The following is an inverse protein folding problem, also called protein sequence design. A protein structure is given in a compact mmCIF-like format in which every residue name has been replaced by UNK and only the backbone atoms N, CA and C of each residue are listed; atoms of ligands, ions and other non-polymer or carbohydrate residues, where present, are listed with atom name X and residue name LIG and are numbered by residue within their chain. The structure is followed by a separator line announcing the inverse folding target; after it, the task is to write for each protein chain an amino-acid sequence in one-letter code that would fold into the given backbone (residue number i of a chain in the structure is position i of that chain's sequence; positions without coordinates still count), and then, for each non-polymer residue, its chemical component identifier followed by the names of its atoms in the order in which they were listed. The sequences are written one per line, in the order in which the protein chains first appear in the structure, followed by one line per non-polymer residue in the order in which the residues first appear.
data_IF_261016196765
#
_entry.id   IF_261016196765
#
_cell.length_a   1.000
_cell.length_b   1.000
_cell.length_c   1.000
_cell.angle_alpha   90.00
_cell.angle_beta   90.00
_cell.angle_gamma   90.00
#
_symmetry.space_group_name_H-M   'P 1'
#
loop_
_entity.id
_entity.type
_entity.pdbx_description
1 polymer ?
#
# COMPACT_ATOMS: atom_id res chain seq x y z
N UNK A 1 -7.23 5.47 -40.14
CA UNK A 1 -7.72 4.34 -41.07
C UNK A 1 -7.67 3.17 -39.46
N UNK A 2 -8.91 2.60 -39.38
CA UNK A 2 -9.38 1.89 -37.89
C UNK A 2 -8.13 0.75 -38.02
N UNK A 3 -7.86 -0.20 -38.81
CA UNK A 3 -6.59 -1.13 -39.20
C UNK A 3 -5.79 -1.06 -38.83
N UNK A 4 -5.39 0.63 -38.67
CA UNK A 4 -4.19 0.37 -38.49
C UNK A 4 -3.92 1.36 -36.76
N UNK A 5 -4.66 1.18 -36.39
CA UNK A 5 -4.64 1.26 -34.90
C UNK A 5 -5.21 0.12 -34.41
N UNK A 6 -5.43 -0.69 -35.09
CA UNK A 6 -5.46 -2.46 -34.63
C UNK A 6 -3.97 -3.12 -34.55
N UNK A 7 -3.39 -2.16 -35.30
CA UNK A 7 -1.91 -2.83 -35.49
C UNK A 7 -0.89 -2.92 -34.59
N UNK A 8 -1.06 -1.75 -33.71
CA UNK A 8 -0.34 -1.21 -32.68
C UNK A 8 -0.63 -1.76 -31.24
N UNK A 9 -2.05 -2.40 -31.46
CA UNK A 9 -2.70 -2.45 -29.87
C UNK A 9 -2.31 -4.04 -29.47
N UNK A 10 -1.59 -3.93 -28.04
CA UNK A 10 -1.85 -5.61 -27.20
C UNK A 10 -2.99 -6.59 -28.02
N UNK A 11 -2.81 -7.73 -28.56
CA UNK A 11 -3.55 -8.95 -28.49
C UNK A 11 -4.17 -9.59 -27.51
N UNK A 12 -5.40 -10.07 -27.10
CA UNK A 12 -6.33 -10.42 -26.33
C UNK A 12 -5.82 -11.89 -26.41
N UNK A 13 -5.44 -12.17 -24.81
CA UNK A 13 -5.28 -14.05 -24.43
C UNK A 13 -6.03 -13.72 -23.34
N UNK A 14 -5.45 -15.11 -22.61
CA UNK A 14 -6.76 -15.10 -21.12
C UNK A 14 -5.76 -14.74 -20.02
N UNK A 15 -4.78 -14.17 -20.05
CA UNK A 15 -4.58 -13.64 -18.96
C UNK A 15 -4.00 -12.07 -18.89
N UNK A 16 -4.69 -11.42 -20.32
CA UNK A 16 -3.86 -9.69 -20.43
C UNK A 16 -5.15 -8.86 -20.51
N UNK A 17 -6.41 -9.67 -20.16
CA UNK A 17 -7.71 -8.51 -20.14
C UNK A 17 -8.19 -7.51 -19.71
N UNK A 18 -6.80 -7.39 -18.63
CA UNK A 18 -7.07 -5.83 -18.51
C UNK A 18 -6.22 -4.63 -19.00
N UNK A 19 -4.93 -5.18 -19.14
CA UNK A 19 -3.75 -4.68 -20.26
C UNK A 19 -4.31 -4.26 -21.50
N UNK A 20 -5.34 -5.15 -22.04
CA UNK A 20 -5.90 -5.27 -23.59
C UNK A 20 -6.61 -4.06 -23.23
N UNK A 21 -8.17 -3.88 -22.30
CA UNK A 21 -8.59 -3.43 -21.67
C UNK A 21 -8.19 -1.85 -21.91
N UNK A 22 -7.39 -1.46 -21.20
CA UNK A 22 -6.80 -0.32 -20.64
C UNK A 22 -5.69 0.10 -22.42
N UNK A 23 -5.50 -1.00 -23.37
CA UNK A 23 -4.60 0.05 -24.52
C UNK A 23 -6.12 -0.40 -25.42
N UNK A 24 -6.99 -0.91 -25.50
CA UNK A 24 -8.36 -1.04 -26.24
C UNK A 24 -8.98 0.79 -25.87
N UNK A 25 -9.05 0.71 -24.60
CA UNK A 25 -9.70 2.44 -23.68
C UNK A 25 -8.86 3.34 -24.49
N UNK A 26 -7.98 2.93 -24.60
CA UNK A 26 -6.63 4.43 -24.99
C UNK A 26 -6.82 4.57 -26.86
N UNK A 27 -6.91 3.25 -27.34
CA UNK A 27 -6.95 3.21 -28.63
C UNK A 27 -8.29 4.05 -29.09
N UNK A 28 -9.62 3.82 -28.15
CA UNK A 28 -10.64 4.33 -29.08
C UNK A 28 -11.34 5.41 -28.12
N UNK A 29 -10.59 6.16 -27.60
CA UNK A 29 -10.59 7.52 -26.43
C UNK A 29 -11.20 8.66 -26.83
N UNK A 30 -9.97 8.96 -28.63
CA UNK A 30 -11.45 9.47 -29.48
C UNK A 30 -12.57 9.77 -29.73
N UNK A 31 -13.14 8.39 -29.84
CA UNK A 31 -14.50 8.34 -30.16
C UNK A 31 -15.30 8.40 -28.96
N UNK A 32 -15.84 9.20 -28.96
CA UNK A 32 -16.78 9.26 -27.55
C UNK A 32 -18.22 8.55 -27.72
N UNK A 33 -18.37 8.03 -26.18
CA UNK A 33 -19.30 6.97 -25.99
C UNK A 33 -19.11 5.46 -26.12
N UNK A 34 -18.21 5.11 -26.63
CA UNK A 34 -17.44 3.97 -27.26
C UNK A 34 -17.62 2.74 -26.03
N UNK A 35 -16.77 3.72 -25.18
CA UNK A 35 -16.53 2.83 -23.89
C UNK A 35 -18.18 2.31 -23.24
N UNK A 36 -19.09 3.41 -23.06
CA UNK A 36 -20.35 3.51 -22.35
C UNK A 36 -21.07 2.45 -23.34
N UNK A 37 -21.43 2.41 -24.33
CA UNK A 37 -22.07 1.47 -25.31
C UNK A 37 -21.30 0.33 -24.68
N UNK A 38 -19.68 -0.49 -24.59
CA UNK A 38 -19.39 -1.40 -25.13
C UNK A 38 -19.77 -2.16 -23.20
N UNK A 39 -19.55 -1.26 -22.77
CA UNK A 39 -19.83 -1.48 -20.95
C UNK A 39 -20.96 -1.87 -20.41
N UNK A 40 -22.10 -1.29 -21.65
CA UNK A 40 -23.65 -1.28 -21.16
C UNK A 40 -24.17 -0.23 -20.83
N UNK A 41 -23.55 0.90 -20.28
CA UNK A 41 -23.96 2.07 -19.68
C UNK A 41 -24.76 2.91 -20.60
N UNK A 42 -24.69 3.06 -22.01
CA UNK A 42 -25.81 3.20 -22.84
C UNK A 42 -26.43 1.81 -23.28
N UNK A 43 -27.79 1.95 -23.62
CA UNK A 43 -28.38 1.10 -23.75
C UNK A 43 -28.89 1.05 -25.44
N UNK A 44 -29.30 0.12 -25.96
CA UNK A 44 -30.51 0.61 -27.01
C UNK A 44 -31.69 1.28 -27.21
N UNK A 45 -31.91 1.44 -25.64
CA UNK A 45 -32.95 2.22 -25.85
C UNK A 45 -33.23 3.82 -25.65
N UNK A 46 -31.42 3.99 -25.70
CA UNK A 46 -30.75 5.19 -25.46
C UNK A 46 -30.62 6.11 -26.68
N UNK A 47 -31.17 7.40 -26.92
CA UNK A 47 -31.30 8.30 -27.82
C UNK A 47 -29.65 8.05 -28.53
N UNK A 48 -28.58 8.11 -27.55
CA UNK A 48 -27.20 8.11 -27.74
C UNK A 48 -26.62 7.12 -28.24
N UNK A 49 -27.11 5.82 -28.37
CA UNK A 49 -26.97 4.42 -28.99
C UNK A 49 -26.56 4.38 -30.03
N UNK A 50 -25.53 4.34 -31.04
CA UNK A 50 -25.18 3.96 -32.17
C UNK A 50 -25.52 2.16 -32.32
N UNK A 51 -26.19 1.82 -32.72
CA UNK A 51 -26.27 0.48 -33.26
C UNK A 51 -25.19 -0.19 -34.48
N UNK A 52 -25.50 0.96 -35.14
CA UNK A 52 -24.42 0.75 -36.59
C UNK A 52 -22.80 0.59 -35.88
N UNK A 53 -22.77 1.90 -35.52
CA UNK A 53 -21.08 1.55 -34.82
C UNK A 53 -21.26 0.22 -33.62
N UNK A 54 -21.84 -0.06 -32.93
CA UNK A 54 -21.71 -1.36 -32.16
C UNK A 54 -21.86 -2.59 -33.35
N UNK A 55 -22.23 -2.67 -34.33
CA UNK A 55 -22.47 -4.24 -34.59
C UNK A 55 -20.82 -3.63 -35.36
N UNK A 56 -20.28 -2.89 -35.74
CA UNK A 56 -18.92 -2.85 -36.42
C UNK A 56 -18.19 -3.05 -35.40
N UNK A 57 -18.45 -3.20 -34.07
CA UNK A 57 -17.29 -3.19 -33.44
C UNK A 57 -17.12 -4.86 -32.91
N UNK A 58 -18.05 -5.72 -33.57
CA UNK A 58 -17.87 -7.19 -33.12
C UNK A 58 -16.75 -7.76 -33.97
N UNK A 59 -16.33 -7.01 -35.50
CA UNK A 59 -15.35 -7.16 -36.19
C UNK A 59 -13.91 -6.65 -35.66
N UNK A 60 -14.31 -5.19 -35.28
CA UNK A 60 -12.74 -4.82 -34.08
C UNK A 60 -12.07 -5.83 -32.96
N UNK A 61 -13.45 -6.02 -32.47
CA UNK A 61 -13.01 -7.46 -30.93
C UNK A 61 -12.32 -8.77 -31.69
N UNK A 62 -12.64 -8.75 -32.56
CA UNK A 62 -12.05 -10.23 -33.47
C UNK A 62 -10.56 -9.84 -33.89
N UNK A 63 -10.69 -8.83 -34.65
CA UNK A 63 -8.96 -8.59 -35.30
C UNK A 63 -8.27 -8.29 -34.15
N UNK A 64 -8.68 -7.86 -32.75
CA UNK A 64 -8.04 -7.67 -31.57
C UNK A 64 -7.65 -8.90 -30.60
N UNK A 65 -8.06 -10.29 -31.31
CA UNK A 65 -7.88 -11.15 -30.61
C UNK A 65 -6.35 -11.48 -31.30
N UNK A 66 -5.86 -12.26 -30.17
CA UNK A 66 -4.51 -13.23 -30.70
C UNK A 66 -5.31 -14.39 -31.78
N UNK A 67 -4.51 -14.79 -32.62
CA UNK A 67 -4.70 -15.57 -33.93
C UNK A 67 -4.30 -17.25 -32.90
N UNK A 68 -3.59 -16.89 -31.89
CA UNK A 68 -3.28 -18.19 -31.46
C UNK A 68 -3.98 -17.80 -29.36
N UNK A 69 -5.14 -17.37 -29.39
CA UNK A 69 -5.55 -17.30 -28.49
C UNK A 69 -6.24 -18.97 -28.36
N UNK A 70 -6.85 -19.04 -26.57
CA UNK A 70 -6.99 -20.20 -25.88
C UNK A 70 -8.32 -20.67 -26.92
N UNK A 71 -8.52 -21.83 -26.40
CA UNK A 71 -9.69 -22.32 -26.76
C UNK A 71 -11.15 -22.01 -26.71
N UNK A 72 -11.00 -21.36 -25.62
CA UNK A 72 -11.95 -20.75 -25.03
C UNK A 72 -12.22 -18.92 -25.84
N UNK A 73 -11.36 -17.99 -25.95
CA UNK A 73 -11.65 -17.24 -26.76
C UNK A 73 -12.11 -17.38 -27.64
N UNK A 74 -11.26 -18.51 -28.37
CA UNK A 74 -11.57 -18.68 -30.15
C UNK A 74 -12.96 -18.97 -30.22
N UNK A 75 -13.61 -19.72 -28.98
CA UNK A 75 -14.90 -20.56 -29.21
C UNK A 75 -16.07 -19.34 -28.77
N UNK A 76 -15.73 -18.09 -27.75
CA UNK A 76 -16.62 -17.23 -27.56
C UNK A 76 -16.43 -16.11 -29.25
N UNK A 77 -15.51 -16.24 -29.51
CA UNK A 77 -14.90 -14.84 -30.71
C UNK A 77 -15.79 -15.47 -31.84
N UNK A 78 -15.36 -16.95 -32.42
CA UNK A 78 -15.63 -17.38 -33.59
C UNK A 78 -16.87 -18.33 -33.71
N UNK A 79 -17.19 -18.91 -32.72
CA UNK A 79 -18.15 -19.47 -32.76
C UNK A 79 -19.75 -19.37 -32.96
N UNK A 80 -19.70 -18.36 -31.54
CA UNK A 80 -20.99 -17.93 -31.03
C UNK A 80 -21.18 -16.82 -32.50
N UNK A 81 -22.61 -16.33 -32.72
CA UNK A 81 -23.11 -15.20 -34.08
C UNK A 81 -22.89 -14.04 -32.95
N UNK A 82 -22.44 -13.09 -32.96
CA UNK A 82 -22.94 -11.62 -31.93
C UNK A 82 -23.75 -10.83 -33.10
N UNK A 83 -24.35 -9.97 -32.57
CA UNK A 83 -25.13 -9.23 -33.54
C UNK A 83 -24.31 -8.04 -32.94
N UNK A 84 -24.07 -7.50 -31.59
CA UNK A 84 -23.37 -6.12 -31.33
C UNK A 84 -22.39 -6.73 -30.87
N UNK A 85 -21.03 -5.34 -30.72
CA UNK A 85 -19.67 -5.26 -29.76
C UNK A 85 -20.09 -5.60 -28.59
N UNK A 86 -20.92 -4.92 -27.88
CA UNK A 86 -20.70 -5.18 -26.81
C UNK A 86 -21.72 -5.99 -25.88
N UNK A 87 -22.17 -7.08 -26.75
CA UNK A 87 -22.69 -8.19 -26.01
C UNK A 87 -21.38 -9.26 -26.13
N UNK A 88 -20.59 -9.51 -27.41
CA UNK A 88 -19.87 -10.10 -27.54
C UNK A 88 -18.43 -9.32 -26.09
N UNK A 89 -17.88 -7.85 -25.95
CA UNK A 89 -17.01 -7.54 -24.95
C UNK A 89 -17.96 -8.15 -23.56
N UNK A 90 -18.53 -7.95 -23.24
CA UNK A 90 -19.68 -7.81 -21.96
C UNK A 90 -19.45 -10.00 -21.51
N UNK A 91 -19.45 -10.75 -23.12
CA UNK A 91 -19.27 -12.50 -22.54
C UNK A 91 -17.41 -12.27 -22.44
N UNK A 92 -16.76 -11.69 -23.20
CA UNK A 92 -15.31 -11.96 -23.30
C UNK A 92 -15.11 -11.41 -21.56
N UNK A 93 -15.86 -10.17 -21.36
CA UNK A 93 -14.93 -9.63 -19.35
C UNK A 93 -15.94 -10.82 -18.91
N UNK A 94 -17.03 -11.35 -18.77
CA UNK A 94 -17.54 -12.52 -17.98
C UNK A 94 -16.89 -13.20 -17.73
N UNK A 95 -16.28 -14.30 -18.79
CA UNK A 95 -15.08 -15.05 -18.93
C UNK A 95 -13.77 -14.84 -18.47
N UNK A 96 -13.20 -13.75 -18.69
CA UNK A 96 -12.12 -13.68 -18.49
C UNK A 96 -11.79 -12.92 -17.25
N UNK A 97 -12.51 -12.17 -16.72
CA UNK A 97 -13.15 -11.32 -14.95
C UNK A 97 -13.76 -12.58 -14.53
N UNK A 98 -13.86 -14.00 -14.92
CA UNK A 98 -14.59 -14.63 -13.68
C UNK A 98 -14.21 -14.92 -12.46
N UNK A 99 -12.64 -15.29 -11.92
CA UNK A 99 -11.73 -15.66 -10.81
C UNK A 99 -11.19 -14.11 -10.44
N UNK A 100 -11.71 -12.80 -10.61
CA UNK A 100 -11.01 -11.55 -10.77
C UNK A 100 -11.50 -11.25 -9.09
N UNK A 101 -12.78 -11.51 -8.97
CA UNK A 101 -12.98 -10.89 -7.18
C UNK A 101 -12.69 -11.87 -6.13
N UNK A 102 -12.21 -13.11 -7.01
CA UNK A 102 -12.07 -13.72 -5.89
C UNK A 102 -10.24 -13.80 -5.74
N UNK A 103 -9.46 -13.35 -6.48
CA UNK A 103 -8.19 -12.94 -6.83
C UNK A 103 -7.53 -11.56 -6.12
N UNK A 104 -8.75 -10.46 -6.52
CA UNK A 104 -8.54 -9.41 -5.71
C UNK A 104 -8.76 -9.90 -3.92
N UNK A 105 -9.98 -10.45 -3.51
CA UNK A 105 -9.98 -10.91 -2.14
C UNK A 105 -8.84 -11.02 -1.86
N UNK A 106 -8.41 -12.71 -2.24
CA UNK A 106 -7.10 -13.02 -2.12
C UNK A 106 -5.87 -12.03 -2.05
N UNK A 107 -5.68 -11.48 -2.64
CA UNK A 107 -4.67 -10.18 -2.57
C UNK A 107 -4.73 -8.92 -1.01
N UNK A 108 -5.88 -8.64 -1.03
CA UNK A 108 -6.44 -7.82 0.07
C UNK A 108 -6.09 -8.32 1.22
N UNK A 109 -6.39 -10.00 1.23
CA UNK A 109 -5.87 -10.69 2.34
C UNK A 109 -4.93 -11.03 2.77
N UNK A 110 -3.62 -11.31 1.32
CA UNK A 110 -2.13 -10.95 1.24
C UNK A 110 -1.72 -9.62 2.28
N UNK A 111 -2.17 -8.32 1.49
CA UNK A 111 -2.10 -6.95 1.98
C UNK A 111 -1.92 -6.94 3.34
N UNK A 112 -3.00 -7.34 3.96
CA UNK A 112 -3.47 -7.09 5.50
C UNK A 112 -2.48 -8.57 6.76
N UNK A 113 -2.18 -9.18 5.93
CA UNK A 113 -1.18 -10.45 6.32
C UNK A 113 0.50 -9.59 6.60
N UNK A 114 1.05 -8.86 5.42
CA UNK A 114 2.14 -8.20 5.68
C UNK A 114 2.51 -8.13 6.65
N UNK A 115 3.63 -8.45 7.11
CA UNK A 115 4.32 -8.09 8.43
C UNK A 115 5.86 -7.97 8.10
N UNK A 116 6.21 -6.51 9.50
CA UNK A 116 7.47 -6.22 9.24
C UNK A 116 8.78 -7.61 9.84
N UNK A 117 9.61 -8.09 9.10
CA UNK A 117 10.42 -9.35 9.89
C UNK A 117 11.83 -8.69 10.63
N UNK A 118 12.60 -8.92 11.27
CA UNK A 118 13.86 -8.55 11.51
C UNK A 118 14.48 -6.92 11.42
N UNK A 119 13.44 -5.91 11.45
CA UNK A 119 13.07 -4.22 11.24
C UNK A 119 13.58 -3.85 10.01
N UNK A 120 13.50 -5.14 9.34
CA UNK A 120 13.68 -4.83 7.58
C UNK A 120 12.73 -4.44 6.74
N UNK A 121 12.28 -3.08 6.99
CA UNK A 121 11.45 -2.05 6.48
C UNK A 121 11.68 -2.23 4.44
N UNK A 122 12.59 -2.40 3.81
CA UNK A 122 12.51 -2.32 2.54
C UNK A 122 12.12 -3.65 2.27
N UNK A 123 12.54 -4.66 2.30
CA UNK A 123 11.83 -6.29 1.88
C UNK A 123 10.28 -6.01 2.52
N UNK A 124 9.74 -5.29 3.66
CA UNK A 124 7.77 -4.94 3.95
C UNK A 124 7.51 -4.02 2.69
N UNK A 125 8.16 -3.12 2.37
CA UNK A 125 7.50 -2.19 1.43
C UNK A 125 7.76 -2.80 0.08
N UNK A 126 8.84 -3.64 -0.51
CA UNK A 126 8.60 -4.47 -1.24
C UNK A 126 7.86 -5.47 -1.56
N UNK A 127 7.30 -5.61 -0.75
CA UNK A 127 6.63 -7.10 -0.75
C UNK A 127 4.99 -6.56 -0.57
N UNK A 128 4.80 -5.12 -0.04
CA UNK A 128 3.46 -4.29 -0.70
C UNK A 128 3.33 -3.81 -2.07
N UNK A 129 4.42 -3.65 -2.40
CA UNK A 129 4.44 -2.94 -3.79
C UNK A 129 3.75 -4.26 -4.72
N UNK A 130 4.88 -5.27 -4.76
CA UNK A 130 4.76 -6.72 -5.51
C UNK A 130 3.04 -6.98 -5.48
N UNK A 131 2.15 -6.76 -4.19
CA UNK A 131 1.03 -7.33 -4.27
C UNK A 131 0.23 -6.11 -5.14
N UNK A 132 0.43 -4.91 -4.74
CA UNK A 132 0.19 -3.73 -6.29
C UNK A 132 0.13 -4.05 -7.33
N UNK A 133 0.91 -4.68 -7.61
CA UNK A 133 1.07 -4.37 -8.73
C UNK A 133 0.45 -5.97 -9.21
N UNK A 134 0.84 -7.11 -8.54
CA UNK A 134 -0.52 -8.12 -8.79
C UNK A 134 -1.65 -7.45 -8.99
N UNK A 135 -1.94 -7.08 -7.86
CA UNK A 135 -3.39 -6.20 -7.82
C UNK A 135 -3.95 -5.20 -9.65
N UNK A 136 -2.95 -4.68 -10.03
CA UNK A 136 -3.10 -3.90 -11.36
C UNK A 136 -3.41 -4.53 -12.45
N UNK A 137 -2.26 -5.75 -12.61
CA UNK A 137 -2.84 -6.59 -13.24
C UNK A 137 -4.08 -7.56 -13.38
N UNK A 138 -5.24 -7.48 -12.18
CA UNK A 138 -6.09 -7.76 -12.56
C UNK A 138 -7.50 -6.80 -12.33
N UNK A 139 -6.68 -5.17 -12.49
CA UNK A 139 -8.13 -4.23 -12.39
C UNK A 139 -7.91 -3.89 -10.95
N UNK A 140 -6.93 -4.39 -10.28
CA UNK A 140 -7.39 -4.01 -8.75
C UNK A 140 -6.49 -2.78 -8.36
N UNK A 141 -7.36 -1.49 -8.09
CA UNK A 141 -5.95 -0.39 -7.75
C UNK A 141 -5.90 -0.53 -5.64
N UNK A 142 -4.93 -0.92 -5.26
CA UNK A 142 -4.32 -0.64 -4.52
C UNK A 142 -4.17 1.06 -3.89
N UNK A 143 -4.85 1.70 -3.81
CA UNK A 143 -4.67 3.24 -2.73
C UNK A 143 -3.41 3.16 -2.08
N UNK A 144 -3.06 4.45 -2.07
CA UNK A 144 -1.44 4.93 -1.30
C UNK A 144 -2.00 4.57 0.09
N UNK A 145 -3.43 5.17 0.60
CA UNK A 145 -3.72 4.91 1.90
C UNK A 145 -3.76 3.47 1.83
N UNK A 146 -4.51 2.75 1.73
CA UNK A 146 -4.45 1.18 1.56
C UNK A 146 -2.55 0.44 1.91
N UNK A 147 -2.09 1.14 1.08
CA UNK A 147 -0.38 0.73 1.56
C UNK A 147 0.10 1.63 2.64
N UNK A 148 0.24 3.13 2.93
CA UNK A 148 0.30 3.19 3.80
C UNK A 148 -0.34 2.74 5.38
N UNK A 149 -1.54 2.44 5.50
CA UNK A 149 -2.41 2.07 6.87
C UNK A 149 -1.63 0.65 6.80
N UNK A 150 -1.00 -0.69 5.93
CA UNK A 150 -0.59 -1.30 6.00
C UNK A 150 1.31 -1.53 6.56
N UNK A 151 1.95 -0.40 6.16
CA UNK A 151 2.85 -0.15 6.42
C UNK A 151 3.14 0.84 7.67
N UNK A 152 1.87 1.36 8.23
CA UNK A 152 1.82 1.98 9.59
C UNK A 152 2.01 1.15 10.65
N UNK A 153 0.86 -0.18 10.79
CA UNK A 153 0.53 -1.54 10.88
C UNK A 153 1.79 -2.18 10.93
N UNK A 154 2.77 -2.32 10.05
CA UNK A 154 4.31 -3.01 10.91
C UNK A 154 5.33 -2.15 11.14
N UNK A 155 4.91 -0.62 11.42
CA UNK A 155 6.22 0.06 11.57
C UNK A 155 6.26 1.09 12.85
N UNK A 156 4.68 1.33 12.65
CA UNK A 156 4.48 2.54 13.51
C UNK A 156 5.06 2.24 15.22
N UNK A 157 5.02 1.39 15.62
CA UNK A 157 5.99 0.81 17.39
C UNK A 157 6.83 0.42 16.84
N UNK A 158 7.47 0.21 15.93
CA UNK A 158 8.92 0.02 16.03
C UNK A 158 9.84 0.54 16.30
N UNK A 159 10.88 0.72 17.55
CA UNK A 159 11.76 1.24 18.04
C UNK A 159 12.66 2.43 17.23
N UNK A 160 12.75 1.86 15.38
CA UNK A 160 13.51 2.48 14.62
C UNK A 160 12.76 3.68 13.93
N UNK A 161 11.48 3.50 13.69
CA UNK A 161 11.00 4.27 12.51
C UNK A 161 9.76 5.25 13.18
N UNK A 162 9.18 5.05 14.38
CA UNK A 162 8.33 6.28 15.07
C UNK A 162 8.49 7.86 14.67
N UNK A 163 9.76 8.09 14.94
CA UNK A 163 10.17 9.59 14.72
C UNK A 163 10.00 9.38 13.14
N UNK A 164 10.08 8.76 12.33
CA UNK A 164 9.86 8.63 10.86
C UNK A 164 8.42 9.35 10.26
N UNK A 165 7.45 8.65 11.31
CA UNK A 165 5.81 8.80 11.31
C UNK A 165 5.54 9.87 11.75
N UNK A 166 6.31 10.56 12.82
CA UNK A 166 5.98 12.03 13.57
C UNK A 166 6.60 12.79 12.66
N UNK A 167 7.45 13.18 11.82
CA UNK A 167 7.81 14.11 11.18
C UNK A 167 7.27 13.62 9.97
N UNK A 168 6.79 12.68 9.13
CA UNK A 168 5.81 13.32 8.05
C UNK A 168 4.31 13.61 8.34
N UNK A 169 3.69 13.28 9.16
CA UNK A 169 2.77 13.69 9.97
C UNK A 169 2.48 14.97 10.15
N UNK A 170 3.92 15.77 10.72
CA UNK A 170 3.61 17.34 11.22
C UNK A 170 4.40 18.20 9.46
N UNK A 171 4.55 17.16 8.24
CA UNK A 171 5.18 17.60 7.23
C UNK A 171 3.90 18.02 6.44
N UNK A 172 2.90 16.91 6.69
CA UNK A 172 1.70 16.64 6.09
C UNK A 172 2.01 15.62 4.56
N UNK A 173 2.69 15.06 4.94
CA UNK A 173 3.01 13.76 3.73
C UNK A 173 3.36 12.38 3.69
N UNK A 174 2.43 11.99 5.20
CA UNK A 174 2.58 10.75 5.57
C UNK A 174 1.55 10.02 4.50
N UNK A 175 0.05 10.69 4.28
CA UNK A 175 -0.20 10.06 3.31
C UNK A 175 0.08 9.44 1.98
N UNK A 176 1.60 10.25 1.51
CA UNK A 176 2.12 10.20 0.16
C UNK A 176 3.11 8.81 0.05
N UNK A 177 2.46 7.84 -0.72
CA UNK A 177 2.91 6.21 -0.58
C UNK A 177 4.62 6.67 -0.60
N UNK A 178 5.20 7.30 -1.97
CA UNK A 178 6.37 7.44 -2.50
C UNK A 178 7.42 8.35 -1.25
N UNK A 179 6.55 9.23 -0.95
CA UNK A 179 7.32 10.10 0.30
C UNK A 179 7.89 9.18 1.65
N UNK A 180 6.91 8.69 2.14
CA UNK A 180 6.96 7.49 3.19
C UNK A 180 7.57 6.18 2.87
N UNK A 181 7.71 5.95 1.47
CA UNK A 181 8.88 4.61 1.42
C UNK A 181 10.40 5.46 1.39
N UNK A 182 10.44 6.61 0.75
CA UNK A 182 11.86 7.59 0.73
C UNK A 182 12.45 8.17 2.17
N UNK A 183 11.38 8.15 2.85
CA UNK A 183 11.79 8.47 4.30
C UNK A 183 12.12 7.26 5.51
N UNK A 184 11.36 6.08 4.95
CA UNK A 184 11.44 4.85 5.91
C UNK A 184 12.97 4.18 5.05
N UNK A 185 13.24 4.01 3.92
CA UNK A 185 14.15 3.65 3.25
C UNK A 185 15.83 4.46 3.92
N UNK A 186 15.75 5.65 3.69
CA UNK A 186 16.87 6.38 4.81
C UNK A 186 17.07 6.16 5.72
N UNK A 187 16.02 5.96 6.63
CA UNK A 187 15.70 5.60 8.33
C UNK A 187 16.68 4.19 8.05
N UNK A 188 16.27 3.33 7.96
CA UNK A 188 16.75 1.62 7.51
C UNK A 188 18.38 2.12 7.10
N UNK A 189 18.62 2.84 6.10
CA UNK A 189 20.15 2.77 5.60
C UNK A 189 21.33 3.60 6.69
N UNK A 190 20.19 4.77 7.71
CA UNK A 190 20.84 4.61 8.84
C UNK A 190 21.20 3.99 10.04
N UNK A 191 19.91 2.83 10.03
CA UNK A 191 20.10 1.88 10.94
C UNK A 191 21.29 0.93 10.47
N UNK A 192 20.97 0.49 9.71
CA UNK A 192 22.27 -0.46 8.82
C UNK A 192 23.52 -0.43 8.91
N UNK A 193 23.76 0.95 8.69
CA UNK A 193 24.79 1.43 8.67
C UNK A 193 25.60 2.38 10.11
N UNK A 194 25.03 2.22 11.07
CA UNK A 194 25.30 3.16 12.16
C UNK A 194 24.66 2.29 13.76
N UNK A 195 24.86 0.59 13.82
CA UNK A 195 23.53 0.53 15.11
C UNK A 195 24.21 1.15 16.28
N UNK A 196 25.43 1.92 16.97
CA UNK A 196 25.45 1.89 17.86
C UNK A 196 24.81 3.51 18.37
N UNK A 197 24.04 3.79 17.45
CA UNK A 197 23.48 4.89 17.80
C UNK A 197 22.14 5.74 18.16
N UNK A 198 21.16 3.78 18.23
CA UNK A 198 19.91 3.97 19.10
C UNK A 198 19.79 4.47 20.02
N UNK A 199 20.80 4.97 21.40
CA UNK A 199 20.30 5.37 22.66
C UNK A 199 20.73 6.86 22.82
N UNK A 200 21.19 7.92 21.92
CA UNK A 200 21.61 9.22 22.29
C UNK A 200 20.60 10.14 20.96
N UNK A 201 18.94 10.24 21.32
CA UNK A 201 18.34 11.48 20.58
C UNK A 201 17.64 12.06 21.80
N UNK A 202 18.04 12.54 22.67
CA UNK A 202 17.73 13.14 23.76
C UNK A 202 18.71 14.34 23.99
N UNK A 203 19.05 14.94 22.91
CA UNK A 203 19.85 16.23 23.08
C UNK A 203 18.85 17.64 22.44
N UNK A 204 17.88 17.98 24.02
CA UNK A 204 18.81 19.13 24.76
C UNK A 204 18.82 20.33 24.11
N UNK A 205 17.48 20.92 24.12
CA UNK A 205 17.07 22.34 23.65
C UNK A 205 17.71 23.10 24.60
N UNK A 206 18.86 24.05 24.14
CA UNK A 206 19.20 24.66 25.52
C UNK A 206 18.29 26.26 25.65
N UNK A 207 17.96 26.69 26.26
CA UNK A 207 17.76 28.21 26.79
C UNK A 207 18.82 29.00 27.31
N UNK A 208 19.27 30.04 26.90
CA UNK A 208 19.71 31.21 27.65
C UNK A 208 20.08 31.16 29.10
N UNK A 209 21.23 31.84 29.71
CA UNK A 209 21.30 32.36 30.83
C UNK A 209 20.25 33.30 30.99
N UNK A 210 19.95 33.63 32.07
CA UNK A 210 19.90 33.98 33.54
C UNK A 210 19.04 34.00 34.72
N UNK A 211 18.87 34.12 35.77
CA UNK A 211 19.72 33.94 37.24
C UNK A 211 19.11 33.92 38.43
N UNK A 212 19.71 33.09 39.09
CA UNK A 212 19.23 32.84 40.98
C UNK A 212 17.74 33.14 41.22
N UNK A 213 17.48 31.99 42.18
CA UNK A 213 16.93 32.60 43.22
C UNK A 213 16.62 30.92 43.93
N UNK A 214 16.76 30.66 45.34
CA UNK A 214 16.50 29.54 45.78
C UNK A 214 16.21 28.19 46.09
N UNK A 215 17.12 27.41 46.14
CA UNK A 215 17.03 26.26 47.22
C UNK A 215 15.84 25.49 47.00
N UNK A 216 16.51 23.90 45.85
CA UNK A 216 15.32 23.09 46.36
C UNK A 216 17.07 21.57 45.52
N UNK A 217 17.30 21.22 46.85
CA UNK A 217 17.73 19.90 46.55
C UNK A 217 17.96 18.64 45.56
N UNK A 218 18.53 18.85 44.95
CA UNK A 218 18.60 17.44 43.54
C UNK A 218 18.09 16.09 43.73
N UNK A 219 17.05 15.77 43.92
CA UNK A 219 16.20 14.09 43.82
C UNK A 219 16.88 13.22 42.31
N UNK A 220 18.28 12.53 42.81
CA UNK A 220 19.09 11.85 42.27
C UNK A 220 18.38 10.92 41.60
N UNK A 221 17.83 10.86 39.97
CA UNK A 221 17.16 9.85 39.35
C UNK A 221 17.25 8.03 39.76
N UNK A 222 17.98 8.45 40.38
CA UNK A 222 18.14 6.50 41.01
C UNK A 222 17.19 6.12 41.96
N UNK A 223 16.42 7.23 42.77
CA UNK A 223 15.47 6.83 44.09
C UNK A 223 13.77 6.36 43.11
N UNK A 224 13.87 6.05 41.97
CA UNK A 224 13.12 5.49 41.05
C UNK A 224 13.08 4.35 40.82
N UNK A 225 13.77 3.64 41.15
CA UNK A 225 14.28 1.79 40.64
C UNK A 225 14.44 0.93 41.90
N UNK A 226 14.15 1.20 43.30
CA UNK A 226 13.86 0.35 44.06
C UNK A 226 13.18 -0.42 44.41
N UNK A 227 12.58 -1.67 45.48
CA UNK A 227 11.12 -2.21 46.01
C UNK A 227 10.43 -0.94 46.55
N UNK A 228 9.44 -0.55 45.85
CA UNK A 228 8.27 0.19 46.67
C UNK A 228 7.55 -1.24 46.89
N UNK A 229 6.85 -0.72 48.07
CA UNK A 229 5.61 -0.89 48.98
C UNK A 229 4.51 -0.48 48.32
N UNK A 230 3.57 -1.31 47.47
CA UNK A 230 2.28 -0.91 46.99
C UNK A 230 1.63 -0.31 48.32
N UNK A 231 1.81 -1.05 49.54
CA UNK A 231 0.87 -0.10 50.27
C UNK A 231 0.97 1.30 51.01
N UNK A 232 1.84 1.57 50.65
CA UNK A 232 2.84 2.97 50.91
C UNK A 232 3.77 3.81 50.00
N UNK A 233 2.62 3.99 48.77
CA UNK A 233 3.17 4.47 47.12
C UNK A 233 4.52 5.99 47.71
N UNK A 234 4.08 6.61 49.31
CA UNK A 234 5.06 7.63 49.64
C UNK A 234 5.82 7.49 50.15
N UNK A 235 6.47 6.26 50.69
CA UNK A 235 7.63 6.19 51.27
C UNK A 235 8.92 6.01 50.27
N UNK A 236 10.10 6.37 50.70
CA UNK A 236 11.02 6.20 49.72
C UNK A 236 11.39 4.84 49.33
N UNK A 237 12.05 4.04 47.91
CA UNK A 237 12.07 3.58 47.54
C UNK A 237 13.37 2.56 48.26
N UNK A 238 13.69 1.36 48.64
CA UNK A 238 14.68 0.99 49.70
C UNK A 238 15.81 -0.29 48.88
N UNK A 239 17.13 0.11 48.98
CA UNK A 239 18.04 -1.12 48.46
C UNK A 239 17.74 -2.42 48.58
N UNK A 240 17.90 -3.18 47.30
CA UNK A 240 17.64 -4.63 47.63
C UNK A 240 18.92 -5.32 48.68
N UNK A 241 19.70 -4.96 48.50
CA UNK A 241 21.04 -5.82 49.26
C UNK A 241 20.65 -5.12 50.45
N UNK A 242 21.27 -3.86 51.09
CA UNK A 242 21.24 -3.99 52.71
C UNK A 242 19.61 -2.90 53.21
N UNK A 243 18.67 -2.82 52.26
CA UNK A 243 17.06 -2.36 53.04
C UNK A 243 17.21 -0.71 53.17
N UNK A 244 18.73 -0.25 53.21
CA UNK A 244 18.46 1.14 53.18
C UNK A 244 17.94 2.22 52.06
N UNK A 245 17.23 3.42 52.31
CA UNK A 245 16.80 4.36 51.32
C UNK A 245 17.79 5.21 50.62
N UNK A 246 17.69 5.69 49.55
CA UNK A 246 18.81 6.58 49.12
C UNK A 246 19.75 5.93 47.86
N UNK A 247 19.54 4.84 47.79
CA UNK A 247 20.34 3.81 46.65
C UNK A 247 19.72 2.59 46.09
N UNK A 248 20.16 1.72 44.47
CA UNK A 248 19.75 0.69 44.23
C UNK A 248 21.18 -0.76 44.87
N UNK A 249 20.75 -1.39 44.75
CA UNK A 249 21.96 -2.29 44.71
C UNK A 249 23.29 -2.39 43.96
N UNK A 250 23.07 -1.62 42.75
CA UNK A 250 23.80 -1.60 42.07
C UNK A 250 24.83 -0.51 42.08
N UNK A 251 24.39 0.52 43.32
CA UNK A 251 25.20 1.35 43.95
C UNK A 251 25.29 1.72 45.60
N UNK A 252 24.81 0.07 46.00
CA UNK A 252 25.17 -0.48 47.72
C UNK A 252 26.45 -0.08 47.89
N UNK A 253 26.78 0.74 48.85
CA UNK A 253 28.04 1.13 49.31
C UNK A 253 28.69 -0.66 50.57
N UNK A 254 27.99 -1.10 51.24
CA UNK A 254 28.22 -2.62 51.56
C UNK A 254 29.04 -3.26 50.51
#
# INVERSE_FOLDING_TARGET
DILELLRGMVKLNNANWHTWLLDFKSTFRTIPLVMDIMTGTIKDDHPSYDAQLDAKFVGIIRNSCDKESSKNIRHIVNVKEWNTGSELFQQLQSELCRDDDITSGSLLMELGRVRMFNNDVEKTISEINDIATKGSLIGLVIEDQQKVTQLASCTQFSQGYGEVWSTLETVGKAHKWQSLCAAMRRRHNRIKNDPGRMSSSRRSSAPAAMPSSSDSQGVSQAYLLGKRDPRKPDEPAKCYDCGDPGHIAKNCPN
#
